data_IF_330693370342
#
_entry.id   IF_330693370342
#
_cell.length_a   1.000
_cell.length_b   1.000
_cell.length_c   1.000
_cell.angle_alpha   90.00
_cell.angle_beta   90.00
_cell.angle_gamma   90.00
#
_symmetry.space_group_name_H-M   'P 1'
#
loop_
_entity.id
_entity.type
_entity.pdbx_description
1 polymer ?
#
# COMPACT_ATOMS: atom_id res chain seq x y z
N UNK A 1 16.35 41.59 -4.18
CA UNK A 1 15.74 40.48 -3.44
C UNK A 1 14.98 39.29 -4.14
N UNK A 2 15.61 39.44 -5.34
CA UNK A 2 14.45 38.59 -6.15
C UNK A 2 15.27 37.20 -6.16
N UNK A 3 16.50 37.26 -5.54
CA UNK A 3 17.19 35.73 -5.48
C UNK A 3 16.80 34.67 -4.09
N UNK A 4 16.96 36.01 -3.07
CA UNK A 4 16.13 34.59 -1.55
C UNK A 4 15.16 34.30 -2.06
N UNK A 5 13.96 34.60 -2.92
CA UNK A 5 12.71 33.87 -3.00
C UNK A 5 13.00 32.46 -3.62
N UNK A 6 13.89 32.51 -4.77
CA UNK A 6 14.21 31.31 -5.52
C UNK A 6 14.89 30.07 -4.62
N UNK A 7 15.52 30.74 -3.64
CA UNK A 7 16.31 29.83 -2.62
C UNK A 7 15.25 29.08 -1.92
N UNK A 8 14.51 30.22 -1.13
CA UNK A 8 13.51 29.27 -0.45
C UNK A 8 12.44 28.33 -1.15
N UNK A 9 12.09 28.64 -2.53
CA UNK A 9 11.26 27.92 -3.29
C UNK A 9 11.62 26.45 -3.99
N UNK A 10 13.44 26.34 -3.85
CA UNK A 10 14.00 25.16 -4.28
C UNK A 10 14.34 24.26 -2.88
N UNK A 11 14.59 25.36 -2.04
CA UNK A 11 14.54 23.79 -0.52
C UNK A 11 12.95 23.53 0.18
N UNK A 12 12.06 24.18 -0.04
CA UNK A 12 10.68 23.93 0.47
C UNK A 12 10.34 22.59 -0.48
N UNK A 13 10.39 22.30 -2.12
CA UNK A 13 10.33 21.67 -3.06
C UNK A 13 11.09 20.33 -2.64
N UNK A 14 12.22 20.69 -2.38
CA UNK A 14 13.53 19.24 -2.04
C UNK A 14 13.04 18.39 -0.66
N UNK A 15 12.73 18.88 0.48
CA UNK A 15 12.00 19.12 1.57
C UNK A 15 10.59 17.91 1.53
N UNK A 16 9.72 17.99 0.76
CA UNK A 16 8.95 17.43 0.20
C UNK A 16 9.01 16.09 -0.28
N UNK A 17 10.32 16.31 -0.80
CA UNK A 17 10.97 15.07 -1.77
C UNK A 17 11.30 13.82 -1.37
N UNK A 18 12.13 14.20 0.00
CA UNK A 18 12.50 13.29 1.25
C UNK A 18 11.38 12.79 1.91
N UNK A 19 10.33 13.08 2.36
CA UNK A 19 9.28 12.65 3.12
C UNK A 19 8.78 11.47 2.38
N UNK A 20 8.35 11.28 1.34
CA UNK A 20 8.01 10.49 0.79
C UNK A 20 8.57 9.51 -0.02
N UNK A 21 9.69 8.69 0.48
CA UNK A 21 10.37 7.95 0.59
C UNK A 21 10.57 6.84 1.82
N UNK A 22 9.72 7.22 2.91
CA UNK A 22 9.84 6.76 4.18
C UNK A 22 8.53 5.62 3.94
N UNK A 23 7.57 5.69 3.06
CA UNK A 23 6.53 5.14 3.16
C UNK A 23 7.58 4.08 2.68
N UNK A 24 7.61 2.42 3.91
CA UNK A 24 7.72 1.43 3.11
C UNK A 24 7.02 0.41 3.14
N UNK A 25 6.19 0.01 2.15
CA UNK A 25 4.87 -0.84 1.88
C UNK A 25 5.31 -2.57 2.22
N UNK A 26 6.53 -2.63 2.16
CA UNK A 26 6.57 -3.61 2.90
C UNK A 26 6.75 -4.19 4.75
N UNK A 27 7.12 -3.09 4.90
CA UNK A 27 7.10 -2.72 6.32
C UNK A 27 5.28 -2.54 6.79
N UNK A 28 4.27 -2.49 6.09
CA UNK A 28 2.80 -1.79 6.17
C UNK A 28 2.48 -3.39 6.07
N UNK A 29 2.28 -4.05 4.80
CA UNK A 29 2.23 -5.33 4.83
C UNK A 29 2.54 -6.14 6.05
N UNK A 30 3.69 -5.91 6.94
CA UNK A 30 4.12 -6.67 8.00
C UNK A 30 3.12 -6.74 9.06
N UNK A 31 2.87 -5.35 8.99
CA UNK A 31 2.05 -4.44 10.56
C UNK A 31 0.42 -5.74 10.04
N UNK A 32 -0.12 -5.00 8.99
CA UNK A 32 -1.72 -5.66 8.49
C UNK A 32 -1.52 -7.38 8.44
N UNK A 33 -0.43 -7.92 8.37
CA UNK A 33 -0.48 -9.76 8.59
C UNK A 33 -0.67 -10.42 9.96
N UNK A 34 0.33 -8.98 11.04
CA UNK A 34 -0.18 -9.42 12.28
C UNK A 34 -1.19 -8.72 12.77
N UNK A 35 -2.14 -7.67 12.30
CA UNK A 35 -3.13 -7.97 12.61
C UNK A 35 -5.16 -8.63 12.20
N UNK A 36 -4.10 -8.94 11.07
CA UNK A 36 -5.09 -10.23 10.22
C UNK A 36 -5.02 -11.33 11.02
N UNK A 37 -3.66 -11.65 11.99
CA UNK A 37 -3.60 -13.27 12.63
C UNK A 37 -4.67 -12.88 13.74
N UNK A 38 -4.20 -11.99 14.54
CA UNK A 38 -4.76 -11.52 15.79
C UNK A 38 -6.42 -11.46 15.76
N UNK A 39 -6.78 -10.84 14.81
CA UNK A 39 -8.26 -11.05 14.45
C UNK A 39 -8.85 -12.28 14.04
N UNK A 40 -8.11 -13.13 13.12
CA UNK A 40 -8.34 -14.31 13.30
C UNK A 40 -8.75 -15.18 14.39
N UNK A 41 -7.56 -14.87 15.46
CA UNK A 41 -7.19 -15.99 16.44
C UNK A 41 -8.96 -15.54 17.56
N UNK A 42 -8.92 -14.10 17.60
CA UNK A 42 -9.51 -13.78 18.59
C UNK A 42 -11.44 -14.25 18.00
N UNK A 43 -11.10 -14.31 16.77
CA UNK A 43 -13.05 -14.90 15.93
C UNK A 43 -12.70 -16.57 16.30
N UNK A 44 -11.82 -16.65 17.38
CA UNK A 44 -11.64 -17.97 17.41
C UNK A 44 -11.33 -19.29 16.59
N UNK A 45 -10.66 -18.73 15.24
CA UNK A 45 -10.33 -19.69 14.80
C UNK A 45 -8.39 -20.30 14.77
N UNK A 46 -8.26 -21.76 14.73
CA UNK A 46 -7.23 -22.11 14.96
C UNK A 46 -5.94 -21.85 13.79
N UNK A 47 -4.77 -21.47 13.88
CA UNK A 47 -3.47 -21.67 13.50
C UNK A 47 -3.35 -22.91 12.47
N UNK A 48 -2.80 -22.91 11.28
CA UNK A 48 -2.77 -23.95 10.34
C UNK A 48 -3.99 -24.94 9.73
N UNK A 49 -5.01 -24.72 10.30
CA UNK A 49 -6.22 -24.84 9.26
C UNK A 49 -6.69 -24.06 8.34
N UNK A 50 -7.70 -24.86 7.61
CA UNK A 50 -8.36 -24.10 6.22
C UNK A 50 -8.70 -22.72 6.58
N UNK A 51 -10.18 -23.35 7.59
CA UNK A 51 -10.72 -21.63 8.10
C UNK A 51 -9.84 -21.00 8.73
N UNK A 52 -8.82 -20.77 9.16
CA UNK A 52 -7.55 -19.50 9.79
C UNK A 52 -7.16 -18.98 8.29
N UNK A 53 -6.93 -19.90 7.19
CA UNK A 53 -6.23 -19.84 6.00
C UNK A 53 -7.95 -18.61 5.21
N UNK A 54 -8.77 -19.51 5.19
CA UNK A 54 -9.86 -18.21 4.45
C UNK A 54 -10.37 -17.15 5.40
N UNK A 55 -10.34 -17.06 6.78
CA UNK A 55 -10.00 -15.94 7.72
C UNK A 55 -9.21 -14.89 7.06
N UNK A 56 -7.91 -14.89 6.98
CA UNK A 56 -6.69 -14.04 6.24
C UNK A 56 -7.22 -13.43 5.28
N UNK A 57 -7.59 -14.68 4.12
CA UNK A 57 -8.21 -14.17 3.11
C UNK A 57 -9.08 -13.18 3.06
N UNK A 58 -10.16 -13.62 3.76
CA UNK A 58 -11.61 -12.53 3.55
C UNK A 58 -11.03 -11.65 4.29
N UNK A 59 -10.31 -11.22 5.27
CA UNK A 59 -9.81 -9.61 5.65
C UNK A 59 -8.78 -8.89 5.08
N UNK A 60 -8.13 -9.56 3.88
CA UNK A 60 -7.62 -9.17 3.11
C UNK A 60 -8.37 -8.41 1.91
N UNK A 61 -9.07 -9.29 1.40
CA UNK A 61 -10.80 -9.20 0.17
C UNK A 61 -11.01 -7.62 0.82
N UNK A 62 -11.62 -7.90 2.24
CA UNK A 62 -12.61 -6.26 2.69
C UNK A 62 -11.11 -5.67 2.20
N UNK A 63 -10.36 -5.32 2.77
CA UNK A 63 -9.16 -4.29 2.53
C UNK A 63 -9.04 -3.73 1.01
N UNK A 64 -9.11 -4.95 0.28
CA UNK A 64 -9.08 -4.66 -1.01
C UNK A 64 -10.65 -3.52 -1.46
N UNK A 65 -11.67 -4.67 -1.02
CA UNK A 65 -12.77 -3.86 -1.40
C UNK A 65 -13.00 -2.71 -0.79
N UNK A 66 -12.04 -1.89 0.19
CA UNK A 66 -12.57 -0.46 1.05
C UNK A 66 -11.52 0.03 0.07
N UNK A 67 -10.19 -0.09 0.14
CA UNK A 67 -9.31 0.69 -0.99
C UNK A 67 -10.13 0.75 -2.63
N UNK A 68 -10.33 -0.24 -3.36
CA UNK A 68 -11.39 -0.24 -4.40
C UNK A 68 -12.71 0.55 -4.58
N UNK A 69 -12.68 0.84 -3.52
CA UNK A 69 -13.90 1.60 -3.20
C UNK A 69 -14.07 3.51 -3.17
N UNK A 70 -12.39 3.59 -2.65
CA UNK A 70 -12.10 4.45 -2.68
C UNK A 70 -11.41 5.22 -3.91
N UNK A 71 -10.80 4.23 -4.81
CA UNK A 71 -10.22 4.80 -6.08
C UNK A 71 -10.59 3.73 -7.09
N UNK A 72 -11.21 4.21 -8.52
CA UNK A 72 -11.40 3.31 -9.62
C UNK A 72 -10.01 3.07 -10.80
N UNK A 73 -8.86 3.01 -10.16
CA UNK A 73 -7.75 2.99 -10.99
C UNK A 73 -6.67 1.66 -10.49
N UNK A 74 -7.10 0.93 -9.39
CA UNK A 74 -6.37 -0.33 -9.32
C UNK A 74 -5.81 -1.00 -10.73
N UNK A 75 -5.52 -0.38 -11.56
CA UNK A 75 -4.18 -1.52 -12.23
C UNK A 75 -3.77 -2.50 -11.77
N UNK A 76 -4.03 -3.88 -11.52
CA UNK A 76 -3.45 -4.44 -11.66
C UNK A 76 -2.71 -5.18 -12.92
N UNK A 77 -1.52 -5.30 -12.21
CA UNK A 77 -0.30 -6.06 -13.44
C UNK A 77 -0.96 -5.78 -14.69
N UNK A 78 -0.22 -4.97 -15.39
CA UNK A 78 0.81 -5.07 -16.74
C UNK A 78 2.15 -4.37 -16.86
N UNK A 79 2.91 -5.27 -16.45
CA UNK A 79 4.52 -4.88 -16.68
C UNK A 79 4.80 -5.50 -18.08
N UNK A 80 5.03 -4.58 -18.97
CA UNK A 80 5.62 -4.13 -19.86
C UNK A 80 5.58 -5.64 -21.02
N UNK A 81 5.29 -5.43 -22.44
CA UNK A 81 5.27 -6.19 -23.11
C UNK A 81 5.40 -5.65 -24.86
N UNK A 82 6.33 -5.00 -25.56
CA UNK A 82 6.43 -5.33 -26.77
C UNK A 82 5.93 -3.82 -27.90
N UNK A 83 7.08 -3.33 -28.84
CA UNK A 83 7.08 -2.57 -29.42
C UNK A 83 6.58 -2.13 -30.53
N UNK A 84 6.60 -0.65 -30.95
CA UNK A 84 6.42 -0.29 -32.37
C UNK A 84 5.39 -1.06 -33.58
N UNK A 85 4.49 0.08 -33.64
CA UNK A 85 4.34 -0.19 -35.65
C UNK A 85 2.42 -0.83 -35.32
N UNK A 86 1.97 0.62 -35.98
CA UNK A 86 1.30 0.44 -37.20
C UNK A 86 0.89 2.24 -37.92
#
# INVERSE_FOLDING_TARGET
MKSRRALRIGFLACFTLLAAACADPAAEKARLDAIDNQNCIDLGFKPGTEAYGNCRLKLKEIRAKNEGAQSPNVSFGLGVGVAHGF
#
